data_IF_126991272638
#
_entry.id   IF_126991272638
#
_cell.length_a   1.000
_cell.length_b   1.000
_cell.length_c   1.000
_cell.angle_alpha   90.00
_cell.angle_beta   90.00
_cell.angle_gamma   90.00
#
_symmetry.space_group_name_H-M   'P 1'
#
loop_
_entity.id
_entity.type
_entity.pdbx_description
1 polymer ?
#
# COMPACT_ATOMS: atom_id res chain seq x y z
N UNK A 1 -14.03 30.41 16.52
CA UNK A 1 -13.02 29.41 16.49
C UNK A 1 -13.44 28.29 16.14
N UNK A 2 -12.35 28.14 14.85
CA UNK A 2 -12.71 27.14 14.05
C UNK A 2 -12.56 25.68 13.88
N UNK A 3 -13.12 24.65 12.99
CA UNK A 3 -13.05 23.99 13.37
C UNK A 3 -11.76 22.85 12.66
N UNK A 4 -10.88 23.05 13.06
CA UNK A 4 -9.36 22.65 13.08
C UNK A 4 -8.93 22.20 14.34
N UNK A 5 -9.27 22.67 15.33
CA UNK A 5 -8.73 22.69 16.60
C UNK A 5 -8.68 20.93 17.32
N UNK A 6 -9.75 20.02 16.27
CA UNK A 6 -10.80 18.55 16.38
C UNK A 6 -9.97 17.44 15.61
N UNK A 7 -9.01 17.88 14.73
CA UNK A 7 -8.69 16.81 13.94
C UNK A 7 -7.77 15.97 14.46
N UNK A 8 -7.76 14.73 15.30
CA UNK A 8 -6.48 14.16 15.36
C UNK A 8 -5.91 13.64 14.55
N UNK A 9 -3.94 14.18 14.52
CA UNK A 9 -3.52 14.03 13.38
C UNK A 9 -3.63 12.55 12.98
N UNK A 10 -3.66 12.48 11.26
CA UNK A 10 -3.86 11.06 10.89
C UNK A 10 -2.56 10.31 11.01
N UNK A 11 -3.58 9.00 11.91
CA UNK A 11 -2.28 8.31 12.01
C UNK A 11 -1.72 7.52 10.47
N UNK A 12 -0.75 6.72 11.00
CA UNK A 12 0.16 5.86 9.67
C UNK A 12 -0.92 5.06 9.31
N UNK A 13 -1.91 4.26 9.97
CA UNK A 13 -3.15 3.54 9.65
C UNK A 13 -3.73 3.97 8.76
N UNK A 14 -4.30 5.54 9.34
CA UNK A 14 -5.34 6.33 8.33
C UNK A 14 -4.82 6.32 7.08
N UNK A 15 -3.38 6.71 7.17
CA UNK A 15 -2.72 7.09 6.01
C UNK A 15 -2.45 5.64 4.75
N UNK A 16 -2.35 4.77 5.73
CA UNK A 16 -2.20 3.23 4.57
C UNK A 16 -3.58 3.19 3.78
N UNK A 17 -5.03 3.19 4.82
CA UNK A 17 -5.97 2.96 4.56
C UNK A 17 -6.56 3.53 3.08
N UNK A 18 -6.23 5.13 3.04
CA UNK A 18 -6.20 6.22 2.21
C UNK A 18 -5.87 5.65 0.83
N UNK A 19 -4.04 5.03 0.80
CA UNK A 19 -3.41 4.65 -0.11
C UNK A 19 -4.02 3.62 -1.02
N UNK A 20 -4.12 2.51 0.32
CA UNK A 20 -4.71 1.32 -0.95
C UNK A 20 -6.36 1.68 -1.33
N UNK A 21 -7.21 2.40 -0.82
CA UNK A 21 -8.38 2.65 -1.37
C UNK A 21 -8.22 3.82 -2.86
N UNK A 22 -7.36 4.25 -2.43
CA UNK A 22 -7.31 5.92 -3.85
C UNK A 22 -6.68 4.25 -4.87
N UNK A 23 -5.77 3.32 -4.88
CA UNK A 23 -5.06 2.29 -5.71
C UNK A 23 -6.35 1.86 -6.39
N UNK A 24 -7.24 1.22 -5.46
CA UNK A 24 -7.91 0.47 -6.25
C UNK A 24 -9.17 1.21 -7.07
N UNK A 25 -9.85 2.87 -6.28
CA UNK A 25 -10.62 3.38 -6.90
C UNK A 25 -9.74 4.20 -8.41
N UNK A 26 -8.80 4.27 -8.53
CA UNK A 26 -8.30 4.58 -9.87
C UNK A 26 -8.63 3.42 -11.14
N UNK A 27 -8.23 2.62 -10.67
CA UNK A 27 -8.65 0.93 -11.62
C UNK A 27 -9.80 1.09 -12.47
N UNK A 28 -10.24 1.94 -13.46
CA UNK A 28 -11.18 2.16 -14.32
C UNK A 28 -10.70 1.59 -15.59
N UNK A 29 -9.85 1.13 -16.19
CA UNK A 29 -9.73 0.51 -17.55
C UNK A 29 -8.98 -0.10 -17.52
N UNK A 30 -8.82 -1.61 -17.76
CA UNK A 30 -7.94 -3.37 -17.46
C UNK A 30 -6.89 -3.07 -18.55
N UNK A 31 -6.74 -2.67 -19.69
CA UNK A 31 -5.79 -2.39 -20.75
C UNK A 31 -4.35 -2.20 -20.37
N UNK A 32 -3.81 -3.39 -19.98
CA UNK A 32 -2.19 -3.00 -19.37
C UNK A 32 -1.82 -2.78 -18.65
N UNK A 33 -3.24 -1.76 -17.69
CA UNK A 33 -1.99 -1.54 -16.35
C UNK A 33 -2.14 -2.44 -14.62
N UNK A 34 -0.94 -2.34 -14.32
CA UNK A 34 -1.63 -3.32 -12.98
C UNK A 34 -1.51 -2.45 -12.11
N UNK A 35 -2.00 -3.11 -10.90
CA UNK A 35 -2.02 -2.02 -9.71
C UNK A 35 -0.86 -2.26 -9.13
N UNK A 36 -0.47 -0.88 -8.55
CA UNK A 36 0.87 -1.18 -7.97
C UNK A 36 0.60 -0.04 -6.45
N UNK A 37 0.98 -1.42 -5.18
CA UNK A 37 1.08 -0.10 -4.12
C UNK A 37 2.89 0.21 -3.88
N UNK A 38 2.88 1.53 -3.87
CA UNK A 38 4.12 1.96 -3.11
C UNK A 38 4.23 2.58 -2.01
N UNK A 39 5.28 2.39 -0.79
CA UNK A 39 5.30 2.34 0.55
C UNK A 39 7.06 1.97 0.77
N UNK A 40 6.89 3.11 1.78
CA UNK A 40 8.54 3.12 2.53
C UNK A 40 8.44 1.67 3.42
N UNK A 41 9.27 1.36 3.82
CA UNK A 41 9.67 0.19 4.85
C UNK A 41 8.98 0.23 6.31
N UNK A 42 8.98 1.45 6.85
CA UNK A 42 8.29 1.68 8.07
C UNK A 42 6.59 1.15 8.10
N UNK A 43 6.33 1.11 6.72
CA UNK A 43 4.62 0.23 6.76
C UNK A 43 4.72 -1.19 6.83
N UNK A 44 5.90 -2.40 6.51
CA UNK A 44 6.33 -3.47 6.58
C UNK A 44 5.23 -4.38 7.39
N UNK A 45 4.81 -4.18 8.83
CA UNK A 45 4.28 -4.18 9.44
C UNK A 45 2.71 -4.17 9.47
N UNK A 46 2.10 -3.57 8.84
CA UNK A 46 0.80 -2.68 7.93
C UNK A 46 0.53 -3.56 6.59
N UNK A 47 1.67 -3.95 5.98
CA UNK A 47 1.26 -4.60 4.98
C UNK A 47 1.28 -6.05 5.18
N UNK A 48 1.83 -6.52 6.21
CA UNK A 48 1.41 -8.26 6.73
C UNK A 48 0.89 -8.63 7.16
N UNK A 49 0.22 -7.44 8.03
CA UNK A 49 -1.20 -7.71 8.90
C UNK A 49 -2.45 -7.04 7.89
N UNK A 50 -2.45 -7.18 7.16
CA UNK A 50 -3.66 -5.81 6.28
C UNK A 50 -3.40 -6.35 4.51
N UNK A 51 -2.58 -6.44 4.04
CA UNK A 51 -2.80 -6.87 3.27
C UNK A 51 -2.59 -8.93 2.90
N UNK A 52 -3.63 -9.63 3.37
CA UNK A 52 -3.60 -10.75 2.72
C UNK A 52 -3.11 -11.14 0.93
N UNK A 53 -2.80 -12.32 1.20
CA UNK A 53 -1.78 -12.97 0.01
C UNK A 53 -2.93 -12.95 -0.70
N UNK A 54 -4.33 -13.48 -0.55
CA UNK A 54 -5.64 -13.52 -1.47
C UNK A 54 -6.27 -12.33 -2.21
N UNK A 55 -5.72 -11.19 -1.24
CA UNK A 55 -6.37 -9.74 -1.86
C UNK A 55 -5.28 -9.45 -2.78
N UNK A 56 -4.15 -9.47 -2.61
CA UNK A 56 -3.07 -9.12 -3.72
C UNK A 56 -2.98 -10.04 -4.65
N UNK A 57 -3.56 -11.58 -4.94
CA UNK A 57 -3.71 -12.21 -6.22
C UNK A 57 -5.02 -11.94 -6.88
N UNK A 58 -6.18 -11.51 -5.98
CA UNK A 58 -7.35 -11.17 -6.98
C UNK A 58 -7.56 -9.83 -7.53
N UNK A 59 -6.50 -8.70 -6.75
CA UNK A 59 -6.27 -7.47 -7.19
C UNK A 59 -5.06 -7.70 -8.54
N UNK A 60 -4.54 -8.71 -8.47
CA UNK A 60 -3.44 -8.74 -9.37
C UNK A 60 -2.38 -6.85 -9.17
N UNK A 61 -2.32 -7.25 -7.74
CA UNK A 61 -1.76 -6.27 -6.87
C UNK A 61 0.10 -6.02 -6.72
N UNK A 62 1.04 -5.59 -7.02
CA UNK A 62 2.21 -5.27 -7.09
C UNK A 62 2.37 -4.63 -5.63
N UNK A 63 3.37 -4.87 -4.89
CA UNK A 63 4.22 -4.20 -3.48
C UNK A 63 5.26 -3.64 -4.30
N UNK A 64 5.81 -2.29 -4.31
CA UNK A 64 6.84 -1.74 -4.16
C UNK A 64 7.04 -0.82 -2.37
N UNK A 65 8.24 -1.24 -2.39
CA UNK A 65 8.95 -0.82 -0.89
C UNK A 65 10.16 -0.44 -0.99
N UNK A 66 9.92 0.85 -0.90
CA UNK A 66 11.46 1.36 -0.46
C UNK A 66 11.97 1.06 0.63
N UNK A 67 13.28 0.72 0.62
CA UNK A 67 14.07 0.25 1.60
C UNK A 67 14.76 1.55 1.84
N UNK A 68 14.89 2.34 3.18
CA UNK A 68 15.99 3.41 3.25
C UNK A 68 17.53 3.41 3.57
N UNK A 69 17.59 1.81 4.18
CA UNK A 69 19.29 1.86 4.31
C UNK A 69 19.90 1.00 2.95
N UNK A 70 18.99 1.16 2.09
CA UNK A 70 19.52 0.73 0.73
C UNK A 70 19.48 1.57 -0.54
N UNK A 71 18.62 2.64 -0.18
CA UNK A 71 18.07 3.55 -1.26
C UNK A 71 17.60 2.47 -2.60
N UNK A 72 17.03 1.38 -1.74
CA UNK A 72 15.98 0.71 -3.07
C UNK A 72 14.90 0.51 -3.25
N UNK A 73 14.43 0.07 -4.43
CA UNK A 73 12.98 -0.56 -4.38
C UNK A 73 13.01 -1.94 -4.44
N UNK A 74 12.52 -2.99 -3.35
CA UNK A 74 11.91 -4.51 -3.37
C UNK A 74 10.51 -4.15 -4.86
N UNK A 75 10.46 -4.93 -5.06
CA UNK A 75 9.34 -5.09 -6.12
C UNK A 75 8.93 -6.57 -5.84
N UNK A 76 7.54 -6.95 -5.27
CA UNK A 76 6.76 -7.83 -5.09
C UNK A 76 5.69 -7.80 -5.77
N UNK A 77 5.68 -9.33 -6.74
CA UNK A 77 5.03 -9.84 -7.74
C UNK A 77 3.36 -9.96 -6.78
N UNK A 78 2.34 -9.98 -7.23
CA UNK A 78 1.12 -10.10 -6.98
C UNK A 78 0.91 -11.95 -6.01
N UNK A 79 1.68 -12.87 -7.10
CA UNK A 79 1.34 -13.80 -6.41
C UNK A 79 2.90 -15.12 -5.66
N UNK A 80 4.06 -13.54 -5.20
CA UNK A 80 4.40 -13.78 -4.48
C UNK A 80 4.83 -13.19 -3.03
N UNK A 81 5.34 -14.32 -1.95
CA UNK A 81 5.17 -14.33 -0.78
C UNK A 81 5.63 -13.46 0.05
N UNK A 82 5.06 -12.49 0.77
CA UNK A 82 5.85 -11.61 1.27
C UNK A 82 6.57 -12.20 2.39
N UNK A 83 8.01 -13.01 2.24
CA UNK A 83 8.38 -13.54 3.14
C UNK A 83 9.65 -12.69 4.37
N UNK A 84 8.86 -12.00 4.69
CA UNK A 84 9.51 -10.80 5.33
C UNK A 84 9.01 -10.76 6.93
#
# INVERSE_FOLDING_TARGET
KGLAESMKPPTIRNQFDRALASVVSYYDQAQGLQLGLALPEEYFKHIKDRLPQALRTVLNLWVLLYVSADEEVCAFAPHEELSF
#
